data_IF_602058491776
#
_entry.id   IF_602058491776
#
_cell.length_a   1.000
_cell.length_b   1.000
_cell.length_c   1.000
_cell.angle_alpha   90.00
_cell.angle_beta   90.00
_cell.angle_gamma   90.00
#
_symmetry.space_group_name_H-M   'P 1'
#
loop_
_entity.id
_entity.type
_entity.pdbx_description
1 polymer ?
#
# COMPACT_ATOMS: atom_id res chain seq x y z
N UNK A 1 11.09 54.58 -20.70
CA UNK A 1 10.87 54.23 -22.40
C UNK A 1 11.55 54.82 -24.10
N UNK A 2 12.14 53.99 -24.42
CA UNK A 2 12.90 54.59 -25.73
C UNK A 2 11.38 54.03 -27.05
N UNK A 3 11.21 54.85 -28.12
CA UNK A 3 10.55 54.31 -28.91
C UNK A 3 11.41 54.47 -30.36
N UNK A 4 11.73 53.46 -31.26
CA UNK A 4 12.58 53.72 -32.54
C UNK A 4 11.47 53.18 -33.56
N UNK A 5 11.95 54.11 -34.07
CA UNK A 5 11.20 53.55 -36.12
C UNK A 5 11.80 52.37 -36.48
N UNK A 6 11.30 51.70 -38.02
CA UNK A 6 12.17 51.09 -38.59
C UNK A 6 12.08 51.79 -40.00
N UNK A 7 13.44 51.65 -40.80
CA UNK A 7 14.32 52.20 -41.82
C UNK A 7 13.41 52.32 -42.78
N UNK A 8 12.35 51.60 -42.54
CA UNK A 8 11.31 51.51 -43.96
C UNK A 8 9.93 52.14 -43.46
N UNK A 9 9.82 52.57 -42.81
CA UNK A 9 8.37 53.72 -42.09
C UNK A 9 8.40 54.63 -41.43
N UNK A 10 8.00 55.79 -41.19
CA UNK A 10 7.89 56.72 -40.13
C UNK A 10 6.91 56.44 -38.88
N UNK A 11 7.49 56.64 -37.39
CA UNK A 11 6.41 56.19 -36.68
C UNK A 11 5.54 57.75 -36.29
N UNK A 12 4.62 57.68 -36.45
CA UNK A 12 3.78 58.50 -36.15
C UNK A 12 3.06 57.86 -34.59
N UNK A 13 2.85 59.17 -33.55
CA UNK A 13 1.99 59.05 -32.60
C UNK A 13 1.35 60.06 -31.92
N UNK A 14 0.30 60.33 -31.35
CA UNK A 14 -0.39 61.04 -30.66
C UNK A 14 -0.72 60.72 -28.94
N UNK A 15 -0.20 61.32 -28.50
CA UNK A 15 -0.54 61.31 -26.85
C UNK A 15 -1.02 61.96 -25.73
N UNK A 16 -2.38 61.11 -25.22
CA UNK A 16 -3.14 62.37 -24.61
C UNK A 16 -2.47 62.24 -23.03
N UNK A 17 -2.17 62.72 -22.37
CA UNK A 17 -1.81 62.84 -21.15
C UNK A 17 -2.86 63.70 -19.78
N UNK A 18 -3.68 63.04 -18.72
CA UNK A 18 -4.31 62.99 -17.94
C UNK A 18 -3.68 64.01 -16.81
N UNK A 19 -2.44 64.44 -16.77
CA UNK A 19 -1.70 65.11 -15.58
C UNK A 19 -0.76 66.20 -16.19
N UNK A 20 -1.34 67.20 -17.04
CA UNK A 20 -0.31 67.86 -18.29
C UNK A 20 0.32 69.07 -17.34
N UNK A 21 -0.96 69.11 -16.08
CA UNK A 21 -0.12 70.68 -14.98
C UNK A 21 1.18 70.79 -14.45
N UNK A 22 1.96 68.93 -14.68
CA UNK A 22 3.22 68.98 -13.82
C UNK A 22 4.25 68.31 -14.65
N UNK A 23 4.12 67.86 -15.69
CA UNK A 23 4.86 67.23 -16.40
C UNK A 23 5.72 67.77 -17.08
N UNK A 24 7.37 67.35 -16.50
CA UNK A 24 8.49 67.75 -16.82
C UNK A 24 9.09 66.46 -16.98
N UNK A 25 9.38 66.60 -18.64
CA UNK A 25 9.75 64.78 -19.10
C UNK A 25 11.22 65.25 -19.03
N UNK A 26 11.93 64.11 -18.42
CA UNK A 26 13.36 64.57 -18.42
C UNK A 26 14.00 63.10 -18.94
N UNK A 27 14.99 63.85 -19.81
CA UNK A 27 15.61 62.96 -20.95
C UNK A 27 17.01 62.51 -20.43
N UNK A 28 16.58 60.91 -20.69
CA UNK A 28 18.44 60.53 -20.19
C UNK A 28 19.57 60.47 -21.18
N UNK A 29 18.91 60.88 -22.62
CA UNK A 29 20.33 60.88 -23.23
C UNK A 29 20.67 62.52 -24.06
N UNK A 30 22.13 61.92 -24.80
CA UNK A 30 21.75 63.61 -25.51
C UNK A 30 22.35 65.11 -24.68
N UNK A 31 21.97 66.25 -25.08
CA UNK A 31 22.29 67.61 -24.78
C UNK A 31 21.25 67.70 -23.32
N UNK A 32 19.84 67.00 -23.65
CA UNK A 32 18.53 67.60 -22.45
C UNK A 32 18.76 66.16 -21.28
N UNK A 33 19.72 65.38 -21.37
CA UNK A 33 20.23 64.72 -20.31
C UNK A 33 20.19 64.95 -18.95
N UNK A 34 19.45 64.53 -18.09
CA UNK A 34 19.54 64.24 -16.20
C UNK A 34 20.89 64.24 -15.81
N UNK A 35 21.58 63.49 -16.33
CA UNK A 35 22.98 62.98 -15.83
C UNK A 35 23.97 64.17 -16.32
N UNK A 36 23.21 65.52 -17.14
CA UNK A 36 24.38 66.61 -16.97
C UNK A 36 24.14 67.13 -16.19
N UNK A 37 22.98 67.15 -15.54
CA UNK A 37 22.72 67.98 -14.16
C UNK A 37 22.83 67.95 -12.49
N UNK A 38 23.53 65.69 -12.91
CA UNK A 38 24.07 65.68 -11.57
C UNK A 38 25.67 65.71 -11.31
N UNK A 39 26.04 65.63 -9.89
CA UNK A 39 27.17 65.86 -9.47
C UNK A 39 27.99 64.28 -10.21
N UNK A 40 29.17 64.80 -11.17
CA UNK A 40 29.84 63.71 -11.58
C UNK A 40 30.54 62.61 -10.97
N UNK A 41 31.08 63.40 -9.42
CA UNK A 41 31.88 62.24 -8.76
C UNK A 41 30.67 61.00 -8.43
N UNK A 42 29.72 61.71 -8.25
CA UNK A 42 28.07 60.56 -7.86
C UNK A 42 28.13 59.57 -8.86
N UNK A 43 27.84 60.14 -9.97
CA UNK A 43 27.70 59.01 -11.20
C UNK A 43 28.37 58.46 -11.73
N UNK A 44 29.99 58.86 -11.74
CA UNK A 44 31.17 57.63 -12.07
C UNK A 44 30.85 56.87 -10.68
N UNK A 45 30.88 57.44 -9.47
CA UNK A 45 30.31 55.99 -8.80
C UNK A 45 29.56 55.16 -9.18
N UNK A 46 28.22 55.80 -9.15
CA UNK A 46 26.76 55.12 -9.18
C UNK A 46 27.14 54.11 -10.81
N UNK A 47 27.69 54.62 -11.32
CA UNK A 47 28.17 53.66 -12.77
C UNK A 47 29.20 52.86 -12.99
N UNK A 48 29.92 53.17 -11.34
CA UNK A 48 31.04 52.42 -11.50
C UNK A 48 32.23 52.21 -12.26
N UNK A 49 32.52 53.75 -12.87
CA UNK A 49 33.24 54.31 -13.85
C UNK A 49 34.20 55.28 -13.83
N UNK A 50 35.06 55.40 -14.64
CA UNK A 50 36.19 56.67 -14.09
C UNK A 50 35.60 58.10 -14.53
N UNK A 51 35.81 59.00 -13.84
CA UNK A 51 35.57 60.22 -14.52
C UNK A 51 35.70 60.34 -15.94
N UNK A 52 36.83 60.01 -16.91
CA UNK A 52 36.88 60.02 -18.31
C UNK A 52 36.21 59.39 -18.94
N UNK A 53 35.78 58.16 -18.38
CA UNK A 53 34.81 57.30 -19.10
C UNK A 53 33.15 57.83 -19.00
N UNK A 54 33.32 58.96 -18.34
CA UNK A 54 31.93 59.27 -18.04
C UNK A 54 31.41 60.90 -18.86
N UNK A 55 32.47 61.41 -18.60
CA UNK A 55 33.10 62.26 -19.73
C UNK A 55 32.75 61.83 -21.07
N UNK A 56 33.27 60.75 -21.27
CA UNK A 56 32.94 60.36 -22.51
C UNK A 56 31.35 59.90 -23.24
N UNK A 57 30.56 59.30 -21.95
CA UNK A 57 28.91 59.05 -21.96
C UNK A 57 28.60 60.25 -22.33
N UNK A 58 29.12 61.53 -21.46
CA UNK A 58 28.09 62.78 -21.24
C UNK A 58 28.35 63.29 -22.39
N UNK A 59 29.36 63.25 -23.52
CA UNK A 59 29.95 64.38 -24.66
C UNK A 59 29.43 64.98 -25.38
N UNK A 60 29.73 65.94 -26.12
CA UNK A 60 28.72 66.73 -26.29
C UNK A 60 28.12 65.81 -27.88
N UNK A 61 27.32 65.51 -28.07
CA UNK A 61 26.22 64.84 -29.28
C UNK A 61 24.54 65.52 -30.00
N UNK A 62 25.22 65.78 -31.11
CA UNK A 62 23.77 66.83 -31.41
C UNK A 62 22.62 67.26 -30.61
N UNK A 63 21.77 68.56 -30.85
CA UNK A 63 20.89 69.25 -29.68
C UNK A 63 19.93 68.30 -29.64
N UNK A 64 19.34 67.25 -30.57
CA UNK A 64 18.01 66.82 -30.96
C UNK A 64 17.54 65.69 -30.22
N UNK A 65 16.56 65.70 -29.50
CA UNK A 65 16.07 64.01 -28.78
C UNK A 65 15.64 63.39 -29.65
N UNK A 66 15.63 63.24 -31.29
CA UNK A 66 15.26 62.28 -32.06
C UNK A 66 16.55 61.91 -32.65
N UNK A 67 16.81 60.48 -32.07
CA UNK A 67 18.50 59.47 -32.73
C UNK A 67 18.07 59.44 -34.04
N UNK A 68 18.69 59.82 -34.66
CA UNK A 68 18.76 58.33 -36.15
C UNK A 68 19.95 57.38 -35.68
N UNK A 69 19.07 56.47 -35.70
CA UNK A 69 20.09 54.60 -35.98
C UNK A 69 19.21 54.35 -37.03
N UNK A 70 20.25 53.51 -37.98
CA UNK A 70 19.87 52.80 -39.09
C UNK A 70 19.77 51.46 -38.53
N UNK A 71 18.64 50.64 -38.28
CA UNK A 71 18.14 49.14 -38.37
C UNK A 71 18.26 48.82 -36.92
N UNK A 72 18.40 49.94 -35.92
CA UNK A 72 18.60 49.70 -34.85
C UNK A 72 17.34 48.59 -34.04
N UNK A 73 15.95 48.81 -34.99
CA UNK A 73 14.28 48.52 -34.72
C UNK A 73 14.33 47.14 -34.98
N UNK A 74 14.90 46.93 -36.48
CA UNK A 74 14.94 45.55 -36.67
C UNK A 74 15.82 44.76 -36.06
N UNK A 75 17.09 44.84 -35.42
CA UNK A 75 17.88 44.10 -34.82
C UNK A 75 17.21 44.20 -33.02
N UNK A 76 16.64 45.11 -32.49
CA UNK A 76 15.73 44.59 -31.82
C UNK A 76 14.73 43.75 -32.07
N UNK A 77 13.91 44.14 -32.77
CA UNK A 77 12.77 43.27 -33.13
C UNK A 77 13.92 41.63 -33.46
N UNK A 78 14.65 41.32 -33.83
CA UNK A 78 15.62 40.21 -34.16
C UNK A 78 15.76 39.64 -32.71
N UNK A 79 16.23 39.95 -31.46
CA UNK A 79 16.65 40.02 -30.57
C UNK A 79 15.05 39.41 -29.51
N UNK A 80 14.07 40.25 -29.74
CA UNK A 80 12.92 39.64 -28.84
C UNK A 80 12.46 38.51 -29.55
N UNK A 81 12.64 38.84 -30.94
CA UNK A 81 11.98 36.97 -31.96
C UNK A 81 12.93 36.22 -31.11
N UNK A 82 13.99 36.18 -31.21
CA UNK A 82 14.82 35.09 -30.51
C UNK A 82 14.71 34.97 -29.02
N UNK A 83 14.31 35.39 -28.11
CA UNK A 83 13.85 35.43 -26.77
C UNK A 83 12.85 34.62 -26.92
N UNK A 84 11.68 35.14 -27.18
CA UNK A 84 10.47 34.54 -27.50
C UNK A 84 10.55 33.10 -28.13
N UNK A 85 11.36 32.79 -29.15
CA UNK A 85 11.86 31.19 -29.35
C UNK A 85 12.19 30.19 -28.50
N UNK A 86 13.34 31.20 -27.96
CA UNK A 86 13.53 30.10 -26.55
C UNK A 86 13.00 29.77 -25.43
N UNK A 87 12.01 31.14 -25.22
CA UNK A 87 11.46 31.17 -24.20
C UNK A 87 10.00 29.64 -24.35
N UNK A 88 9.59 29.72 -26.08
CA UNK A 88 8.73 28.67 -26.48
C UNK A 88 9.38 27.21 -26.07
N UNK A 89 10.68 27.35 -26.66
CA UNK A 89 11.70 25.82 -26.31
C UNK A 89 11.78 25.79 -25.07
N UNK A 90 12.40 26.49 -24.07
CA UNK A 90 12.37 26.31 -22.54
C UNK A 90 10.77 25.55 -22.27
N UNK A 91 9.90 26.35 -22.41
CA UNK A 91 8.24 25.83 -22.53
C UNK A 91 8.43 24.87 -22.66
N UNK A 92 7.94 24.22 -23.80
CA UNK A 92 8.28 22.92 -24.20
C UNK A 92 8.73 21.72 -23.73
N UNK A 93 10.05 21.87 -23.55
CA UNK A 93 11.00 20.99 -22.72
C UNK A 93 10.41 20.83 -21.25
N UNK A 94 10.01 21.91 -20.49
CA UNK A 94 9.46 22.15 -18.88
C UNK A 94 8.08 20.74 -19.39
N UNK A 95 7.55 21.22 -20.14
CA UNK A 95 6.11 20.51 -20.47
C UNK A 95 6.34 18.51 -20.72
N UNK A 96 7.51 18.40 -21.86
CA UNK A 96 7.77 17.12 -21.78
C UNK A 96 7.95 16.55 -20.62
N UNK A 97 9.12 17.52 -19.79
CA UNK A 97 9.57 16.78 -18.30
C UNK A 97 8.92 17.04 -17.35
N UNK A 98 7.58 17.44 -17.54
CA UNK A 98 6.08 17.78 -16.28
C UNK A 98 5.96 15.79 -16.94
N UNK A 99 5.45 15.87 -18.07
CA UNK A 99 4.73 14.47 -18.87
C UNK A 99 5.31 13.16 -17.98
N UNK A 100 6.81 13.40 -18.65
CA UNK A 100 7.48 12.46 -17.82
C UNK A 100 7.54 12.12 -16.58
N UNK A 101 7.61 12.72 -15.83
CA UNK A 101 7.73 13.01 -14.31
C UNK A 101 5.89 12.29 -14.26
N UNK A 102 4.96 12.54 -14.65
CA UNK A 102 3.65 12.16 -14.30
C UNK A 102 3.31 10.35 -14.70
N UNK A 103 3.91 9.83 -16.18
CA UNK A 103 3.90 8.75 -16.56
C UNK A 103 5.18 7.85 -15.63
N UNK A 104 5.97 8.03 -14.82
CA UNK A 104 6.72 7.28 -14.15
C UNK A 104 5.79 7.56 -12.73
N UNK A 105 5.68 8.48 -12.22
CA UNK A 105 4.45 8.21 -11.06
C UNK A 105 3.43 7.58 -11.49
N UNK A 106 3.08 7.41 -12.49
CA UNK A 106 1.71 6.65 -12.75
C UNK A 106 2.14 5.12 -12.81
N UNK A 107 3.21 4.57 -13.47
CA UNK A 107 3.60 3.42 -13.57
C UNK A 107 4.05 2.82 -12.05
N UNK A 108 4.39 3.63 -11.39
CA UNK A 108 4.73 3.26 -9.51
C UNK A 108 3.52 2.89 -8.93
N UNK A 109 2.73 3.91 -9.15
CA UNK A 109 1.73 3.60 -8.34
C UNK A 109 0.89 2.32 -8.89
N UNK A 110 0.90 2.09 -10.47
CA UNK A 110 0.09 0.53 -10.83
C UNK A 110 1.16 -0.37 -10.45
N UNK A 111 2.33 0.13 -10.69
CA UNK A 111 3.18 -1.40 -9.98
C UNK A 111 3.24 -1.45 -8.24
N UNK A 112 2.82 -0.58 -7.41
CA UNK A 112 2.70 -0.45 -6.20
C UNK A 112 0.76 -1.31 -6.19
N UNK A 113 0.26 -1.17 -6.61
CA UNK A 113 -1.12 -1.29 -6.64
C UNK A 113 -1.23 -3.13 -7.22
N UNK A 114 -0.46 -3.11 -8.16
CA UNK A 114 -0.34 -4.96 -7.96
C UNK A 114 0.18 -5.40 -7.29
N UNK A 115 1.29 -4.89 -6.32
CA UNK A 115 2.39 -5.15 -5.30
C UNK A 115 0.93 -5.73 -4.22
N UNK A 116 0.18 -4.83 -4.22
CA UNK A 116 -0.58 -4.94 -3.22
C UNK A 116 -1.67 -5.51 -2.90
N UNK A 117 -2.67 -6.13 -4.39
CA UNK A 117 -3.28 -7.04 -4.82
C UNK A 117 -2.63 -8.14 -5.02
N UNK A 118 -1.26 -8.86 -5.19
CA UNK A 118 -0.60 -9.64 -5.22
C UNK A 118 -0.18 -10.37 -3.50
N UNK A 119 -0.38 -9.25 -2.89
CA UNK A 119 0.13 -9.68 -1.25
C UNK A 119 -1.53 -9.51 -0.57
N UNK A 120 -2.54 -9.50 -1.47
CA UNK A 120 -3.94 -9.30 -0.69
C UNK A 120 -4.20 -11.12 -0.92
N UNK A 121 -4.31 -11.32 -2.29
CA UNK A 121 -4.34 -12.64 -2.95
C UNK A 121 -3.51 -14.41 -2.12
N UNK A 122 -2.18 -13.04 -2.12
CA UNK A 122 -1.44 -14.41 -0.95
C UNK A 122 -2.14 -15.25 0.39
N UNK A 123 -2.28 -13.38 1.09
CA UNK A 123 -2.92 -13.42 2.13
C UNK A 123 -4.45 -14.52 2.38
N UNK A 124 -5.13 -14.01 1.37
CA UNK A 124 -6.95 -15.21 1.49
C UNK A 124 -6.73 -16.44 0.83
N UNK A 125 -5.54 -16.78 -0.21
CA UNK A 125 -4.87 -18.03 -0.29
C UNK A 125 -4.38 -18.97 1.09
N UNK A 126 -3.69 -18.05 1.38
CA UNK A 126 -3.51 -18.75 3.30
C UNK A 126 -4.41 -18.97 4.21
N UNK A 127 -5.24 -17.76 3.93
CA UNK A 127 -6.38 -18.23 4.89
C UNK A 127 -7.48 -19.32 4.19
N UNK A 128 -7.27 -19.50 3.51
CA UNK A 128 -8.61 -20.45 2.90
C UNK A 128 -7.42 -22.28 3.06
N UNK A 129 -6.55 -21.96 3.07
CA UNK A 129 -5.45 -23.23 3.69
C UNK A 129 -5.68 -23.66 5.06
N UNK A 130 -5.38 -22.43 6.25
CA UNK A 130 -5.13 -22.68 7.46
C UNK A 130 -7.21 -23.18 7.43
N UNK A 131 -8.34 -22.60 6.90
CA UNK A 131 -9.40 -23.16 7.40
C UNK A 131 -9.35 -24.61 6.29
N UNK A 132 -8.83 -24.93 5.89
CA UNK A 132 -9.18 -26.16 5.20
C UNK A 132 -8.31 -27.47 6.36
N UNK A 133 -6.84 -26.87 6.51
CA UNK A 133 -6.14 -27.62 7.50
C UNK A 133 -7.16 -27.67 8.96
N UNK A 134 -7.49 -26.73 9.34
CA UNK A 134 -8.84 -26.77 10.85
C UNK A 134 -9.58 -27.72 10.42
N UNK A 135 -10.35 -27.77 9.45
CA UNK A 135 -11.84 -28.67 9.10
C UNK A 135 -11.19 -30.14 8.81
N UNK A 136 -10.35 -30.46 8.44
CA UNK A 136 -9.76 -31.53 7.79
C UNK A 136 -8.99 -31.82 9.29
N UNK A 137 -8.59 -31.05 10.48
CA UNK A 137 -8.27 -31.55 11.88
C UNK A 137 -9.51 -31.88 12.88
N UNK A 138 -10.72 -31.23 12.26
CA UNK A 138 -11.96 -31.48 13.37
C UNK A 138 -12.62 -32.59 13.02
N UNK A 139 -12.26 -32.71 11.67
CA UNK A 139 -13.03 -33.96 10.77
C UNK A 139 -11.99 -35.46 11.46
N UNK A 140 -11.29 -35.49 11.54
CA UNK A 140 -10.01 -36.21 11.79
C UNK A 140 -10.29 -36.27 13.83
N UNK A 141 -10.53 -35.26 14.49
CA UNK A 141 -11.02 -35.43 15.74
C UNK A 141 -12.22 -35.88 15.62
N UNK A 142 -13.19 -36.36 14.95
CA UNK A 142 -14.87 -36.49 14.70
C UNK A 142 -14.30 -38.11 15.06
N UNK A 143 -13.65 -38.60 13.40
CA UNK A 143 -13.62 -40.06 13.18
C UNK A 143 -13.08 -40.58 15.11
N UNK A 144 -11.78 -40.33 15.31
CA UNK A 144 -10.85 -40.30 16.25
C UNK A 144 -12.06 -40.82 17.51
N UNK A 145 -13.05 -39.88 18.01
CA UNK A 145 -13.85 -40.00 19.01
C UNK A 145 -14.78 -40.99 18.55
N UNK A 146 -15.39 -41.05 17.43
CA UNK A 146 -16.41 -41.90 16.95
C UNK A 146 -16.01 -43.39 17.46
N UNK A 147 -14.29 -43.86 16.47
CA UNK A 147 -13.67 -45.18 16.66
C UNK A 147 -13.94 -45.12 17.62
N UNK A 148 -13.41 -44.54 18.91
CA UNK A 148 -12.90 -44.94 20.50
C UNK A 148 -14.79 -44.87 21.43
N UNK A 149 -15.77 -44.47 21.10
CA UNK A 149 -16.76 -44.74 21.29
C UNK A 149 -17.14 -46.22 20.62
N UNK A 150 -17.08 -46.78 19.63
CA UNK A 150 -17.12 -47.65 18.65
C UNK A 150 -16.39 -49.09 19.78
N UNK A 151 -15.11 -48.71 19.68
CA UNK A 151 -14.45 -49.70 20.58
C UNK A 151 -14.24 -49.60 22.09
N UNK A 152 -14.87 -48.76 22.78
CA UNK A 152 -15.64 -48.84 24.35
C UNK A 152 -17.36 -49.40 24.17
N UNK A 153 -17.77 -49.14 23.30
CA UNK A 153 -18.97 -50.27 23.10
C UNK A 153 -18.96 -51.53 22.90
N UNK A 154 -17.97 -51.70 21.58
CA UNK A 154 -17.35 -53.16 21.94
C UNK A 154 -16.65 -53.75 23.12
N UNK A 155 -15.94 -53.34 23.68
CA UNK A 155 -15.18 -53.77 24.99
C UNK A 155 -16.23 -53.54 25.99
N UNK A 156 -17.00 -52.62 26.16
CA UNK A 156 -18.87 -52.95 27.02
C UNK A 156 -19.50 -53.95 27.06
N UNK A 157 -19.75 -54.62 25.53
CA UNK A 157 -20.54 -55.69 25.49
C UNK A 157 -19.88 -57.24 25.39
N UNK A 158 -18.32 -56.94 25.51
CA UNK A 158 -17.53 -58.16 25.73
C UNK A 158 -17.66 -58.62 26.61
N UNK A 159 -17.21 -57.66 28.43
CA UNK A 159 -17.73 -57.91 29.54
C UNK A 159 -19.23 -58.23 29.92
N UNK A 160 -19.81 -57.74 29.07
CA UNK A 160 -21.33 -58.12 29.51
C UNK A 160 -21.54 -59.53 28.88
N UNK A 161 -21.07 -60.03 28.06
CA UNK A 161 -21.25 -61.81 27.68
C UNK A 161 -20.45 -62.44 28.40
N UNK A 162 -19.16 -61.92 28.85
CA UNK A 162 -18.59 -62.76 29.88
C UNK A 162 -18.99 -63.11 31.36
N UNK A 163 -19.42 -61.64 31.98
CA UNK A 163 -20.61 -61.74 33.06
C UNK A 163 -21.82 -62.87 33.22
N UNK A 164 -22.24 -62.56 31.89
CA UNK A 164 -23.27 -63.67 31.09
C UNK A 164 -22.86 -65.20 30.97
N UNK A 165 -21.66 -65.53 30.90
CA UNK A 165 -21.27 -66.59 30.58
C UNK A 165 -20.94 -67.13 31.82
N UNK A 166 -19.93 -66.61 32.65
CA UNK A 166 -19.57 -66.82 34.34
C UNK A 166 -21.28 -66.72 35.00
N UNK A 167 -22.12 -66.33 35.23
CA UNK A 167 -23.39 -66.94 35.90
C UNK A 167 -23.90 -67.94 35.00
N UNK A 168 -23.76 -68.12 34.09
CA UNK A 168 -24.18 -69.26 33.61
C UNK A 168 -23.63 -70.64 34.09
N UNK A 169 -21.71 -70.38 34.24
CA UNK A 169 -20.95 -71.27 34.62
C UNK A 169 -21.60 -71.58 36.38
N UNK A 170 -21.57 -70.58 36.83
CA UNK A 170 -21.92 -70.40 38.00
C UNK A 170 -23.25 -71.48 38.78
N UNK A 171 -24.14 -70.92 37.89
CA UNK A 171 -25.42 -71.91 37.64
C UNK A 171 -25.65 -73.11 37.48
N UNK A 172 -24.91 -73.72 36.52
CA UNK A 172 -24.80 -74.87 36.26
C UNK A 172 -23.53 -75.40 37.74
N UNK A 173 -22.58 -75.06 38.03
CA UNK A 173 -22.11 -75.50 38.90
C UNK A 173 -22.63 -75.78 40.11
N UNK A 174 -23.70 -74.20 40.63
CA UNK A 174 -24.53 -74.62 41.49
C UNK A 174 -25.95 -75.71 41.15
N UNK A 175 -25.86 -76.30 40.32
CA UNK A 175 -27.22 -77.49 39.63
C UNK A 175 -26.06 -78.62 40.04
N UNK A 176 -24.97 -78.66 39.27
CA UNK A 176 -24.26 -79.66 39.94
C UNK A 176 -24.01 -80.09 40.82
N UNK A 177 -23.65 -79.29 42.31
CA UNK A 177 -23.63 -79.39 43.26
C UNK A 177 -25.10 -79.59 44.49
N UNK A 178 -26.15 -79.14 43.35
CA UNK A 178 -27.17 -79.81 44.33
C UNK A 178 -27.71 -81.26 43.52
N UNK A 179 -27.18 -81.74 42.75
CA UNK A 179 -27.52 -82.84 42.27
C UNK A 179 -26.42 -83.98 42.79
N UNK A 180 -25.35 -83.28 43.53
CA UNK A 180 -24.91 -83.84 43.40
C UNK A 180 -25.34 -84.39 45.87
N UNK A 181 -25.48 -83.30 46.26
CA UNK A 181 -26.03 -83.33 47.25
C UNK A 181 -27.28 -84.37 47.13
N UNK A 182 -28.51 -84.03 46.24
CA UNK A 182 -29.45 -85.56 46.21
C UNK A 182 -28.90 -86.96 45.89
N UNK A 183 -27.64 -86.95 45.32
CA UNK A 183 -27.65 -88.13 45.14
C UNK A 183 -26.56 -88.91 46.48
N UNK A 184 -26.15 -88.05 47.14
CA UNK A 184 -25.71 -87.98 49.10
C UNK A 184 -26.81 -88.49 50.17
N UNK A 185 -27.84 -87.51 49.78
CA UNK A 185 -28.97 -87.90 50.13
C UNK A 185 -29.77 -89.18 50.18
N UNK A 186 -29.48 -89.44 48.81
CA UNK A 186 -30.69 -90.65 48.08
C UNK A 186 -29.89 -91.90 48.93
N UNK A 187 -28.42 -91.67 48.21
CA UNK A 187 -27.28 -92.87 49.08
C UNK A 187 -27.84 -92.86 50.83
N UNK A 188 -27.40 -91.83 51.38
CA UNK A 188 -27.97 -91.96 52.80
C UNK A 188 -28.98 -92.50 53.29
N UNK A 189 -30.12 -92.43 52.57
CA UNK A 189 -31.51 -92.97 52.83
C UNK A 189 -31.64 -94.05 52.63
N UNK A 190 -30.98 -94.84 51.22
CA UNK A 190 -30.62 -95.97 50.62
C UNK A 190 -30.14 -96.65 51.95
N UNK A 191 -28.92 -96.06 52.24
CA UNK A 191 -27.76 -97.09 53.34
C UNK A 191 -28.62 -97.36 54.86
N UNK A 192 -29.64 -96.32 55.18
CA UNK A 192 -30.58 -95.98 55.94
C UNK A 192 -31.73 -97.26 55.92
N UNK A 193 -31.76 -97.03 55.03
CA UNK A 193 -33.06 -98.34 54.47
C UNK A 193 -32.49 -99.37 54.41
N UNK A 194 -31.17 -100.13 54.21
CA UNK A 194 -30.68 -101.11 54.50
C UNK A 194 -30.36 -101.34 55.56
N UNK A 195 -30.13 -100.53 56.76
CA UNK A 195 -29.86 -100.78 57.94
C UNK A 195 -31.43 -100.96 58.70
N UNK A 196 -32.16 -100.13 58.03
CA UNK A 196 -33.64 -101.06 58.98
C UNK A 196 -33.77 -102.31 58.17
N UNK A 197 -33.57 -102.68 57.03
CA UNK A 197 -33.81 -104.21 56.72
C UNK A 197 -32.84 -105.20 57.18
N UNK A 198 -31.49 -104.74 57.51
CA UNK A 198 -30.82 -105.22 58.50
C UNK A 198 -31.49 -105.80 59.93
N UNK A 199 -31.71 -104.32 60.40
CA UNK A 199 -32.42 -104.61 61.90
C UNK A 199 -34.04 -105.52 62.13
N UNK A 200 -34.43 -105.60 60.88
CA UNK A 200 -36.17 -106.25 60.77
C UNK A 200 -35.52 -107.88 60.78
N UNK A 201 -34.27 -107.99 59.76
CA UNK A 201 -33.87 -109.24 59.76
C UNK A 201 -33.44 -109.98 60.63
N UNK A 202 -32.53 -109.23 61.84
CA UNK A 202 -31.56 -109.18 63.18
C UNK A 202 -32.93 -110.11 64.00
N UNK A 203 -34.25 -109.44 63.68
CA UNK A 203 -35.72 -109.49 64.87
C UNK A 203 -36.64 -110.60 64.69
N UNK A 204 -35.63 -111.61 63.60
CA UNK A 204 -36.63 -112.82 62.91
C UNK A 204 -35.94 -114.31 64.06
#
# INVERSE_FOLDING_TARGET
MAQISFNNGTLVFMGFSTSAKKNHPQFLARQASVFRSLDKDVLAMSFNVSNTTLDQLLAPQHESVILGCVSCADEELRIMEEERERAREEAKEKEKEETERREKERKKEEEEARKREEAAAKREEEERRRKQEEEEAEARRKEEEERRRREEEAAAREREREEEAARKEEEERKRREEEERQREEEQEEETRRRQQEQEEEAAT
#
